data_IF_225602199645
#
_entry.id   IF_225602199645
#
_cell.length_a   1.000
_cell.length_b   1.000
_cell.length_c   1.000
_cell.angle_alpha   90.00
_cell.angle_beta   90.00
_cell.angle_gamma   90.00
#
_symmetry.space_group_name_H-M   'P 1'
#
loop_
_entity.id
_entity.type
_entity.pdbx_description
1 polymer ?
#
# COMPACT_ATOMS: atom_id res chain seq x y z
N UNK A 1 8.64 10.52 9.45
CA UNK A 1 7.87 11.29 11.05
C UNK A 1 7.24 10.00 11.39
N UNK A 2 6.60 9.84 12.22
CA UNK A 2 5.83 8.93 12.50
C UNK A 2 4.03 9.44 12.74
N UNK A 3 3.45 8.98 13.04
CA UNK A 3 1.65 9.29 13.45
C UNK A 3 1.36 8.19 14.35
N UNK A 4 0.68 8.56 15.43
CA UNK A 4 -0.61 7.39 16.02
C UNK A 4 -1.18 6.75 15.53
N UNK A 5 -1.22 5.38 15.28
CA UNK A 5 -2.94 5.10 14.42
C UNK A 5 -3.10 4.17 15.80
N UNK A 6 -4.68 3.65 15.91
CA UNK A 6 -4.92 2.88 16.85
C UNK A 6 -5.26 1.60 15.59
N UNK A 7 -4.57 0.43 16.47
CA UNK A 7 -5.38 -0.68 16.24
C UNK A 7 -6.33 -1.43 16.34
N UNK A 8 -6.61 -2.43 15.93
CA UNK A 8 -7.87 -3.00 16.20
C UNK A 8 -7.78 -4.28 15.59
N UNK A 9 -8.28 -5.22 16.71
CA UNK A 9 -8.63 -6.84 16.18
C UNK A 9 -9.32 -7.25 15.24
N UNK A 10 -8.14 -7.78 14.39
CA UNK A 10 -8.49 -8.27 12.67
C UNK A 10 -8.85 -9.58 12.91
N UNK A 11 -9.77 -10.32 12.00
CA UNK A 11 -9.34 -11.84 12.24
C UNK A 11 -8.97 -12.35 10.50
N UNK A 12 -8.42 -13.05 10.22
CA UNK A 12 -7.90 -13.17 8.66
C UNK A 12 -9.13 -14.36 8.58
N UNK A 13 -10.30 -14.59 7.38
CA UNK A 13 -11.28 -15.81 7.43
C UNK A 13 -11.11 -16.73 6.53
N UNK A 14 -9.46 -17.11 6.28
CA UNK A 14 -8.96 -18.14 5.63
C UNK A 14 -8.20 -19.11 6.21
N UNK A 15 -7.67 -18.82 7.36
CA UNK A 15 -6.44 -19.27 8.28
C UNK A 15 -7.30 -18.96 9.77
N UNK A 16 -8.36 -18.36 10.37
CA UNK A 16 -9.23 -17.91 11.43
C UNK A 16 -8.26 -16.98 12.50
N UNK A 17 -6.62 -17.08 12.45
CA UNK A 17 -6.01 -16.47 13.09
C UNK A 17 -6.49 -14.55 13.43
N UNK A 18 -6.34 -14.80 14.55
CA UNK A 18 -6.74 -12.55 15.22
C UNK A 18 -5.05 -11.74 14.98
N UNK A 19 -5.03 -11.29 14.61
CA UNK A 19 -3.81 -10.69 14.83
C UNK A 19 -4.51 -8.83 14.97
N UNK A 20 -3.38 -7.91 15.40
CA UNK A 20 -4.02 -6.35 15.38
C UNK A 20 -3.60 -5.65 14.00
N UNK A 21 -4.42 -4.84 12.93
CA UNK A 21 -4.39 -3.62 12.27
C UNK A 21 -4.57 -2.68 12.41
N UNK A 22 -3.22 -1.70 12.06
CA UNK A 22 -4.28 -0.74 11.86
C UNK A 22 -5.53 -0.05 10.99
N UNK A 23 -6.29 1.12 11.45
CA UNK A 23 -7.22 1.05 10.71
C UNK A 23 -7.23 2.74 10.46
N UNK A 24 -7.98 3.73 9.85
CA UNK A 24 -8.09 4.97 9.66
C UNK A 24 -9.31 5.73 10.25
N UNK A 25 -9.84 6.60 11.17
CA UNK A 25 -11.12 6.94 11.00
C UNK A 25 -11.78 7.22 9.84
N UNK A 26 -13.11 7.21 10.14
CA UNK A 26 -14.07 7.94 9.25
C UNK A 26 -14.14 9.13 8.43
N UNK A 27 -13.83 9.43 7.07
CA UNK A 27 -13.96 10.17 7.02
C UNK A 27 -12.72 10.67 5.98
N UNK A 28 -11.83 9.64 6.16
CA UNK A 28 -9.92 9.60 6.20
C UNK A 28 -9.96 9.79 4.12
N UNK A 29 -10.75 10.75 3.61
CA UNK A 29 -9.68 10.79 2.05
C UNK A 29 -8.72 11.14 1.62
N UNK A 30 -8.38 10.22 1.03
CA UNK A 30 -7.02 10.54 0.34
C UNK A 30 -5.75 10.15 1.30
N UNK A 31 -5.98 9.49 2.55
CA UNK A 31 -5.52 8.99 3.36
C UNK A 31 -5.69 7.05 3.30
N UNK A 32 -3.91 6.70 3.32
CA UNK A 32 -3.90 5.53 3.27
C UNK A 32 -2.95 4.56 4.07
N UNK A 33 -3.34 3.25 4.83
CA UNK A 33 -2.41 2.96 4.96
C UNK A 33 -1.53 1.21 4.52
N UNK A 34 -0.13 1.12 4.10
CA UNK A 34 0.18 0.73 3.29
C UNK A 34 0.99 -0.65 4.37
N UNK A 35 0.55 -2.12 3.60
CA UNK A 35 0.99 -3.05 4.73
C UNK A 35 1.84 -3.45 3.95
N UNK A 36 3.27 -3.91 4.73
CA UNK A 36 4.11 -5.03 4.61
C UNK A 36 3.65 -6.29 3.52
N UNK A 37 4.35 -6.73 2.78
CA UNK A 37 3.74 -7.91 1.80
C UNK A 37 3.38 -9.25 2.60
N UNK A 38 4.26 -8.94 3.94
CA UNK A 38 4.41 -10.36 4.75
C UNK A 38 3.09 -9.56 5.92
N UNK A 39 2.68 -9.09 5.80
CA UNK A 39 1.60 -8.24 7.15
C UNK A 39 1.76 -7.86 8.33
N UNK A 40 3.15 -7.74 8.56
CA UNK A 40 3.76 -7.48 9.89
C UNK A 40 4.41 -6.15 9.91
N UNK A 41 4.71 -5.06 9.02
CA UNK A 41 4.92 -4.14 8.89
C UNK A 41 4.02 -2.88 8.25
N UNK A 42 3.65 -1.68 8.77
CA UNK A 42 2.64 -0.99 8.28
C UNK A 42 3.43 0.38 7.88
N UNK A 43 3.24 1.59 6.75
CA UNK A 43 3.43 2.88 6.48
C UNK A 43 1.83 3.80 6.11
N UNK A 44 1.93 4.87 6.95
CA UNK A 44 0.94 5.81 6.92
C UNK A 44 1.31 6.42 5.64
N UNK A 45 0.29 7.16 4.49
CA UNK A 45 0.51 7.72 3.64
C UNK A 45 -0.69 8.76 3.55
N UNK A 46 -0.28 9.83 3.13
CA UNK A 46 -1.06 11.08 2.73
C UNK A 46 -1.19 11.18 1.46
N UNK A 47 -2.15 11.17 0.39
CA UNK A 47 -1.95 11.77 -0.55
C UNK A 47 -2.26 13.05 -1.11
N UNK A 48 -2.97 13.75 -0.04
CA UNK A 48 -3.11 15.14 -0.14
C UNK A 48 -1.97 15.96 0.17
N UNK A 49 -1.05 15.78 1.26
CA UNK A 49 -0.05 16.25 1.91
C UNK A 49 1.15 15.97 0.70
N UNK A 50 0.84 15.08 0.09
CA UNK A 50 2.39 14.60 -0.74
C UNK A 50 2.35 14.69 -2.21
N UNK A 51 3.59 15.69 -2.89
CA UNK A 51 3.72 15.52 -4.28
C UNK A 51 3.87 14.46 -5.16
N UNK A 52 4.13 13.07 -4.55
CA UNK A 52 5.06 12.13 -4.78
C UNK A 52 3.61 11.66 -5.54
N UNK A 53 2.50 11.66 -5.19
CA UNK A 53 1.23 10.63 -5.64
C UNK A 53 0.88 11.28 -7.47
N UNK A 54 1.53 12.35 -7.46
CA UNK A 54 0.78 13.21 -9.08
C UNK A 54 2.66 13.45 -9.87
N UNK A 55 3.37 12.83 -8.95
CA UNK A 55 4.66 12.06 -9.60
C UNK A 55 5.06 10.83 -10.13
N UNK A 56 4.37 9.85 -8.96
CA UNK A 56 4.39 8.18 -9.70
C UNK A 56 3.22 8.48 -10.72
N UNK A 57 2.00 9.21 -10.73
CA UNK A 57 1.22 9.13 -12.15
C UNK A 57 1.69 9.74 -13.56
N UNK A 58 2.54 10.54 -13.57
CA UNK A 58 3.62 11.21 -14.63
C UNK A 58 4.33 10.24 -15.06
N UNK A 59 4.76 9.13 -14.43
CA UNK A 59 5.86 8.52 -14.40
C UNK A 59 5.21 7.19 -14.99
N UNK A 60 4.00 6.82 -14.56
CA UNK A 60 3.32 5.87 -14.90
C UNK A 60 2.79 6.33 -16.20
N UNK A 61 2.52 7.58 -16.84
CA UNK A 61 1.88 7.86 -18.35
C UNK A 61 2.91 8.12 -18.78
N UNK A 62 4.07 7.93 -18.98
CA UNK A 62 5.16 7.84 -19.61
C UNK A 62 5.90 6.28 -19.80
N UNK A 63 5.89 5.28 -18.53
CA UNK A 63 6.10 3.89 -18.46
C UNK A 63 5.25 3.00 -19.52
N UNK A 64 3.99 3.19 -19.05
CA UNK A 64 2.88 2.41 -19.69
C UNK A 64 1.86 3.08 -20.24
N UNK A 65 1.62 4.60 -20.23
CA UNK A 65 0.59 4.94 -20.97
C UNK A 65 -0.60 5.26 -19.87
N UNK A 66 -0.57 5.43 -18.54
CA UNK A 66 -1.74 5.77 -17.65
C UNK A 66 -2.14 6.84 -18.27
N UNK A 67 -3.83 6.20 -18.24
CA UNK A 67 -5.18 6.74 -18.79
C UNK A 67 -5.39 8.11 -17.83
N UNK A 68 -6.17 9.47 -18.85
CA UNK A 68 -6.58 10.49 -17.97
C UNK A 68 -8.02 10.32 -17.32
N UNK A 69 -8.51 9.43 -17.34
CA UNK A 69 -9.91 9.11 -16.96
C UNK A 69 -9.70 7.69 -16.28
N UNK A 70 -8.94 7.37 -15.31
CA UNK A 70 -8.97 5.47 -14.80
C UNK A 70 -10.24 5.15 -14.55
N UNK A 71 -10.17 3.71 -14.80
CA UNK A 71 -10.49 2.86 -14.50
C UNK A 71 -11.25 2.84 -12.82
N UNK A 72 -11.92 2.05 -12.13
CA UNK A 72 -11.52 1.36 -10.89
C UNK A 72 -10.03 0.03 -11.00
N UNK A 73 -10.06 -0.39 -11.63
CA UNK A 73 -8.90 -1.69 -12.19
C UNK A 73 -7.89 -0.49 -12.25
N UNK A 74 -7.49 1.03 -13.07
CA UNK A 74 -6.33 1.35 -13.39
C UNK A 74 -6.06 2.16 -11.81
N UNK A 75 -7.07 2.23 -11.22
CA UNK A 75 -6.65 3.20 -9.89
C UNK A 75 -6.37 1.86 -8.80
N UNK A 76 -6.47 0.84 -8.94
CA UNK A 76 -6.10 -0.10 -7.83
C UNK A 76 -4.95 -0.74 -8.23
N UNK A 77 -4.13 -0.48 -9.78
CA UNK A 77 -3.00 -0.70 -10.25
C UNK A 77 -2.27 0.52 -10.08
N UNK A 78 -2.47 1.21 -9.75
CA UNK A 78 -1.77 2.86 -9.30
C UNK A 78 -1.62 2.61 -7.95
N UNK A 79 -2.60 2.45 -6.83
CA UNK A 79 -2.14 2.54 -5.73
C UNK A 79 -1.26 1.47 -5.36
N UNK A 80 -1.02 0.19 -6.37
CA UNK A 80 -0.44 -0.84 -6.10
C UNK A 80 1.17 -0.59 -6.15
N UNK A 81 1.30 0.51 -7.11
CA UNK A 81 2.58 1.09 -7.70
C UNK A 81 2.98 2.03 -6.92
N UNK A 82 2.27 3.02 -5.92
CA UNK A 82 2.74 4.15 -5.16
C UNK A 82 2.77 3.22 -3.87
N UNK A 83 2.59 1.80 -3.45
CA UNK A 83 2.76 1.61 -2.71
C UNK A 83 4.15 0.37 -2.47
N UNK A 84 4.03 0.18 -4.13
CA UNK A 84 5.40 -0.16 -4.41
C UNK A 84 6.78 0.50 -4.98
N UNK A 85 6.38 1.90 -4.92
CA UNK A 85 7.59 3.08 -4.74
C UNK A 85 8.50 3.22 -3.45
N UNK A 86 7.39 3.13 -2.49
CA UNK A 86 7.90 3.35 -1.18
C UNK A 86 9.14 2.36 -0.49
N UNK A 87 10.03 3.08 0.54
CA UNK A 87 10.59 2.31 1.00
C UNK A 87 10.16 1.17 1.53
N UNK A 88 11.17 -0.07 1.39
CA UNK A 88 10.61 -0.85 1.94
C UNK A 88 10.83 -1.02 3.79
N UNK A 89 9.47 -1.46 4.86
CA UNK A 89 9.61 -1.92 5.77
C UNK A 89 9.83 -3.11 6.31
N UNK A 90 10.89 -3.25 7.38
CA UNK A 90 11.05 -4.71 7.66
C UNK A 90 11.63 -5.57 6.61
N UNK A 91 12.49 -4.79 5.69
CA UNK A 91 12.82 -5.69 4.36
C UNK A 91 11.78 -6.16 3.31
N UNK A 92 10.28 -5.70 3.72
CA UNK A 92 9.26 -6.05 2.95
C UNK A 92 8.69 -4.77 2.04
N UNK A 93 8.67 -5.07 0.34
CA UNK A 93 7.37 -4.32 -0.22
C UNK A 93 6.14 -4.00 0.68
N UNK A 94 5.86 -2.70 0.17
CA UNK A 94 4.63 -2.30 0.78
C UNK A 94 3.43 -2.70 -0.35
N UNK A 95 1.99 -2.74 0.14
CA UNK A 95 0.90 -3.16 -1.02
C UNK A 95 -0.36 -2.32 -0.31
N UNK A 96 -1.03 -2.11 -1.06
CA UNK A 96 -2.03 -1.21 -0.90
C UNK A 96 -3.17 -2.08 0.05
N UNK A 97 -3.32 -3.13 0.50
CA UNK A 97 -4.25 -4.10 1.27
C UNK A 97 -3.20 -4.52 2.37
N UNK A 98 -4.50 -5.29 3.52
CA UNK A 98 -4.25 -5.81 4.54
C UNK A 98 -3.80 -7.52 3.72
N UNK A 99 -2.96 -7.86 5.17
CA UNK A 99 -2.05 -8.98 4.99
C UNK A 99 -2.35 -9.47 6.08
N UNK A 100 -2.91 -10.96 6.20
CA UNK A 100 -2.32 -11.82 7.39
C UNK A 100 -1.29 -12.09 7.32
N UNK A 101 -0.55 -11.91 8.51
CA UNK A 101 0.98 -12.28 8.72
C UNK A 101 0.92 -13.35 8.83
N UNK A 102 0.13 -14.62 9.04
CA UNK A 102 -0.07 -15.89 9.10
C UNK A 102 0.07 -16.89 7.66
N UNK A 103 -1.08 -16.65 6.92
CA UNK A 103 -1.06 -17.26 5.53
C UNK A 103 -0.51 -16.61 4.41
N UNK A 104 -0.42 -15.22 4.89
CA UNK A 104 -0.62 -13.98 3.26
C UNK A 104 -1.66 -13.89 2.70
N UNK A 105 -2.93 -14.20 3.01
CA UNK A 105 -3.92 -13.86 2.78
C UNK A 105 -4.73 -12.30 2.67
N UNK A 106 -5.40 -12.00 2.44
CA UNK A 106 -6.24 -10.46 1.97
C UNK A 106 -7.64 -10.77 2.36
N UNK A 107 -7.93 -12.06 2.57
CA UNK A 107 -9.48 -11.76 3.21
C UNK A 107 -9.37 -12.04 4.88
N UNK A 108 -9.69 -10.66 5.33
CA UNK A 108 -9.24 -10.38 6.62
C UNK A 108 -10.62 -9.32 6.71
N UNK A 109 -10.70 -9.28 8.40
CA UNK A 109 -12.69 -8.94 8.87
C UNK A 109 -11.94 -8.21 9.77
N UNK A 110 -11.64 -6.82 9.64
CA UNK A 110 -11.32 -5.80 11.03
C UNK A 110 -12.70 -5.97 12.01
N UNK A 111 -12.45 -5.98 13.40
CA UNK A 111 -13.48 -5.43 14.43
C UNK A 111 -13.70 -4.47 14.64
N UNK A 112 -13.76 -2.86 14.27
CA UNK A 112 -13.30 -1.56 14.45
C UNK A 112 -14.14 -1.35 15.31
N UNK A 113 -14.68 -2.35 16.48
CA UNK A 113 -15.12 -2.00 17.69
C UNK A 113 -14.19 -2.28 18.54
N UNK A 114 -13.27 -3.50 18.57
CA UNK A 114 -12.25 -3.63 19.75
C UNK A 114 -11.13 -3.45 19.63
N UNK A 115 -10.35 -1.84 19.95
CA UNK A 115 -9.41 -1.51 19.77
C UNK A 115 -8.34 -1.73 21.18
N UNK A 116 -7.36 -2.52 20.01
CA UNK A 116 -5.94 -3.13 20.90
C UNK A 116 -4.87 -2.20 21.21
N UNK A 117 -4.49 -1.45 20.60
CA UNK A 117 -3.22 -0.68 20.99
C UNK A 117 -3.36 0.84 20.24
N UNK A 118 -2.68 1.30 20.79
CA UNK A 118 -2.06 2.64 19.84
C UNK A 118 -0.82 2.15 19.51
N UNK A 119 -0.62 2.10 18.31
CA UNK A 119 1.16 2.25 17.73
C UNK A 119 1.56 3.46 17.11
N UNK A 120 2.81 3.61 16.99
CA UNK A 120 3.31 4.72 15.92
C UNK A 120 4.17 3.86 14.90
N UNK A 121 3.16 5.01 13.66
CA UNK A 121 3.32 4.11 12.45
C UNK A 121 4.22 4.85 11.40
N UNK A 122 5.60 4.65 10.77
CA UNK A 122 6.35 5.46 9.97
C UNK A 122 5.34 6.14 8.96
N UNK A 123 5.46 7.09 8.44
CA UNK A 123 5.31 7.60 6.91
C UNK A 123 5.49 6.90 5.96
N UNK A 124 5.02 6.67 4.80
CA UNK A 124 5.52 6.25 3.63
C UNK A 124 6.57 7.03 3.54
N UNK A 125 8.09 6.95 3.22
CA UNK A 125 9.16 6.97 2.47
C UNK A 125 9.45 7.11 0.59
N UNK A 126 9.37 7.92 0.33
CA UNK A 126 9.63 8.18 -0.99
C UNK A 126 10.81 8.01 -1.40
N UNK A 127 12.11 8.58 -0.46
CA UNK A 127 13.17 9.10 -1.03
C UNK A 127 14.35 8.39 -1.87
N UNK A 128 14.22 7.06 -1.49
CA UNK A 128 15.05 6.28 -2.41
C UNK A 128 14.59 5.68 -3.81
N UNK A 129 13.23 6.31 -3.87
CA UNK A 129 12.56 6.42 -5.49
C UNK A 129 13.12 7.69 -6.09
N UNK A 130 12.85 8.60 -5.49
CA UNK A 130 12.98 9.98 -5.91
C UNK A 130 14.45 10.66 -6.11
N UNK A 131 15.19 9.55 -5.45
CA UNK A 131 16.84 9.57 -6.04
C UNK A 131 17.35 8.75 -7.24
N UNK A 132 16.37 8.15 -7.39
CA UNK A 132 16.86 7.40 -8.77
C UNK A 132 16.46 8.31 -9.94
N UNK A 133 17.68 7.97 -11.37
CA UNK A 133 17.45 8.63 -12.51
C UNK A 133 16.77 8.15 -13.59
N UNK A 134 15.87 9.10 -13.73
CA UNK A 134 14.63 9.40 -14.52
C UNK A 134 13.64 8.28 -15.24
N UNK A 135 14.74 7.41 -15.69
CA UNK A 135 15.13 5.77 -16.55
C UNK A 135 14.43 4.96 -15.69
N UNK A 136 15.72 5.06 -14.28
CA UNK A 136 15.41 3.69 -13.53
C UNK A 136 13.79 4.00 -12.93
N UNK A 137 13.23 4.96 -12.48
CA UNK A 137 12.00 5.74 -12.00
C UNK A 137 10.93 4.73 -13.02
N UNK A 138 11.18 5.01 -14.45
CA UNK A 138 10.28 4.56 -15.34
C UNK A 138 10.24 2.55 -15.29
N UNK A 139 11.68 1.98 -15.36
CA UNK A 139 11.66 1.32 -15.13
C UNK A 139 11.03 0.41 -13.60
N UNK A 140 11.30 0.79 -12.44
CA UNK A 140 10.99 0.48 -11.43
C UNK A 140 9.30 0.45 -11.33
N UNK A 141 8.47 1.30 -12.38
CA UNK A 141 6.53 1.46 -12.73
C UNK A 141 6.89 0.53 -13.39
N UNK A 142 7.70 0.17 -14.34
CA UNK A 142 7.20 -0.52 -15.52
C UNK A 142 7.20 -2.18 -14.64
N UNK A 143 8.35 -2.88 -14.10
CA UNK A 143 8.52 -3.67 -13.33
C UNK A 143 6.98 -4.01 -12.12
N UNK A 144 6.65 -2.93 -11.55
CA UNK A 144 5.44 -2.90 -10.28
C UNK A 144 3.71 -3.31 -11.20
N UNK A 145 4.08 -2.28 -12.43
CA UNK A 145 2.63 -2.70 -13.29
C UNK A 145 2.62 -4.07 -14.01
N UNK A 146 3.63 -4.82 -14.23
CA UNK A 146 4.16 -6.20 -14.76
C UNK A 146 3.89 -7.05 -13.76
N UNK A 147 3.65 -6.57 -11.98
CA UNK A 147 3.85 -7.47 -11.21
C UNK A 147 2.20 -7.45 -10.77
N UNK A 148 1.92 -6.54 -10.94
CA UNK A 148 0.60 -6.17 -10.66
C UNK A 148 -0.62 -7.33 -11.59
N UNK A 149 -1.12 -7.26 -12.67
CA UNK A 149 -0.90 -7.93 -13.82
C UNK A 149 -0.38 -9.29 -13.81
N UNK A 150 0.57 -9.78 -13.12
CA UNK A 150 0.77 -11.17 -13.10
C UNK A 150 -0.08 -11.68 -11.73
N UNK A 151 0.10 -10.88 -10.62
CA UNK A 151 -1.12 -11.54 -9.65
C UNK A 151 -2.55 -11.41 -9.85
N UNK A 152 -2.80 -10.27 -10.28
CA UNK A 152 -4.47 -10.69 -10.81
C UNK A 152 -5.02 -12.15 -11.72
N UNK A 153 -3.44 -12.35 -12.10
CA UNK A 153 -4.15 -13.99 -13.60
C UNK A 153 -3.62 -15.06 -12.38
N UNK A 154 -3.21 -15.10 -11.12
CA UNK A 154 -2.92 -15.90 -10.05
C UNK A 154 -4.25 -16.38 -9.01
N UNK A 155 -5.15 -15.37 -9.21
CA UNK A 155 -6.52 -15.25 -7.99
C UNK A 155 -7.65 -15.20 -9.17
N UNK A 156 -7.44 -15.69 -10.04
CA UNK A 156 -8.68 -16.40 -11.16
C UNK A 156 -8.39 -17.57 -11.35
#
# INVERSE_FOLDING_TARGET
MTRTLQFFRTRCLDCNADFAMPALPDMSYGQFIWSGERGIGFAYFDACDSSIFEHIKSVMKRAVGYPTSPTHEDTDRFHFVVAGCARKIEGQQLVPHHVCPTCRSRNVSPDDNEPVADCQVEDASYDEFLAKPALEQILIVTILCNKWSKKRRSNL
#
